data_IF_840741852049
#
_entry.id   IF_840741852049
#
_cell.length_a   1.000
_cell.length_b   1.000
_cell.length_c   1.000
_cell.angle_alpha   90.00
_cell.angle_beta   90.00
_cell.angle_gamma   90.00
#
_symmetry.space_group_name_H-M   'P 1'
#
loop_
_entity.id
_entity.type
_entity.pdbx_description
1 polymer ?
#
# COMPACT_ATOMS: atom_id res chain seq x y z
N UNK A 1 -64.54 48.83 -29.91
CA UNK A 1 -63.50 49.86 -30.46
C UNK A 1 -62.11 49.17 -29.89
N UNK A 2 -61.20 48.80 -30.97
CA UNK A 2 -59.77 49.45 -31.14
C UNK A 2 -59.01 48.76 -29.83
N UNK A 3 -58.17 48.27 -29.86
CA UNK A 3 -56.80 48.53 -30.92
C UNK A 3 -55.94 47.03 -30.29
N UNK A 4 -55.36 46.67 -30.92
CA UNK A 4 -54.40 46.27 -31.22
C UNK A 4 -53.44 46.41 -30.70
N UNK A 5 -52.11 45.15 -30.57
CA UNK A 5 -50.59 45.08 -31.08
C UNK A 5 -49.94 45.59 -29.81
N UNK A 6 -49.41 44.47 -29.53
CA UNK A 6 -48.00 44.38 -30.04
C UNK A 6 -47.37 43.06 -29.32
N UNK A 7 -47.00 41.77 -30.69
CA UNK A 7 -46.56 40.85 -30.48
C UNK A 7 -44.39 41.20 -30.51
N UNK A 8 -43.73 40.73 -30.32
CA UNK A 8 -42.43 40.69 -30.55
C UNK A 8 -41.42 40.92 -29.67
N UNK A 9 -40.24 40.04 -29.65
CA UNK A 9 -39.40 40.22 -29.54
C UNK A 9 -38.93 39.72 -28.14
N UNK A 10 -38.92 38.02 -27.65
CA UNK A 10 -37.85 38.18 -26.78
C UNK A 10 -37.75 36.31 -27.21
N UNK A 11 -36.86 36.38 -28.26
CA UNK A 11 -36.34 35.16 -29.20
C UNK A 11 -34.97 35.71 -29.25
N UNK A 12 -34.10 35.86 -28.54
CA UNK A 12 -32.43 36.24 -28.78
C UNK A 12 -32.03 35.62 -27.51
N UNK A 13 -31.54 35.12 -26.57
CA UNK A 13 -31.26 35.00 -25.62
C UNK A 13 -30.46 33.29 -24.60
N UNK A 14 -31.25 32.35 -25.80
CA UNK A 14 -31.37 30.85 -25.12
C UNK A 14 -29.62 30.28 -26.01
N UNK A 15 -28.93 31.15 -26.99
CA UNK A 15 -28.20 30.27 -28.17
C UNK A 15 -26.71 30.41 -27.06
N UNK A 16 -26.03 31.43 -26.07
CA UNK A 16 -24.71 31.89 -25.74
C UNK A 16 -24.45 31.16 -24.65
N UNK A 17 -24.96 30.41 -23.40
CA UNK A 17 -24.77 29.90 -22.10
C UNK A 17 -24.11 28.44 -22.29
N UNK A 18 -24.01 27.70 -23.72
CA UNK A 18 -23.69 26.36 -24.04
C UNK A 18 -22.48 26.49 -24.21
N UNK A 19 -21.39 27.63 -24.34
CA UNK A 19 -20.14 27.33 -24.69
C UNK A 19 -19.02 28.10 -23.78
N UNK A 20 -19.66 27.96 -22.66
CA UNK A 20 -18.82 28.26 -21.45
C UNK A 20 -18.84 27.18 -20.36
N UNK A 21 -19.03 25.92 -21.08
CA UNK A 21 -18.58 24.77 -19.89
C UNK A 21 -16.53 24.62 -20.63
N UNK A 22 -15.82 25.19 -19.66
CA UNK A 22 -14.76 24.75 -19.17
C UNK A 22 -14.08 23.46 -19.44
N UNK A 23 -13.72 22.79 -20.48
CA UNK A 23 -13.53 21.46 -20.74
C UNK A 23 -12.71 21.17 -19.34
N UNK A 24 -13.34 20.49 -18.64
CA UNK A 24 -12.80 19.55 -17.50
C UNK A 24 -11.52 18.90 -17.95
N UNK A 25 -10.38 19.10 -17.92
CA UNK A 25 -9.16 18.41 -18.70
C UNK A 25 -9.02 17.42 -18.06
N UNK A 26 -9.71 16.03 -18.80
CA UNK A 26 -9.49 14.93 -18.21
C UNK A 26 -7.84 14.92 -17.83
N UNK A 27 -7.30 15.16 -16.67
CA UNK A 27 -6.16 15.35 -16.40
C UNK A 27 -6.12 13.44 -16.62
N UNK A 28 -5.79 13.22 -17.16
CA UNK A 28 -5.25 12.19 -17.11
C UNK A 28 -3.65 12.03 -16.29
N UNK A 29 -4.06 11.04 -15.38
CA UNK A 29 -4.00 10.79 -14.27
C UNK A 29 -3.00 9.68 -14.54
N UNK A 30 -1.59 10.20 -15.51
CA UNK A 30 -0.87 8.76 -15.84
C UNK A 30 -0.04 9.31 -14.30
N UNK A 31 -0.90 7.77 -13.45
CA UNK A 31 -0.29 7.17 -12.15
C UNK A 31 1.21 6.73 -13.22
N UNK A 32 2.29 7.86 -13.20
CA UNK A 32 3.39 7.32 -13.22
C UNK A 32 3.90 6.45 -11.51
N UNK A 33 3.60 5.25 -11.73
CA UNK A 33 4.02 4.72 -11.07
C UNK A 33 5.44 4.64 -10.18
N UNK A 34 5.60 5.44 -8.96
CA UNK A 34 7.12 5.84 -8.99
C UNK A 34 8.24 4.69 -9.06
N UNK A 35 9.33 4.36 -9.72
CA UNK A 35 9.84 3.46 -9.53
C UNK A 35 9.92 3.13 -7.90
N UNK A 36 9.65 1.86 -8.23
CA UNK A 36 9.34 1.04 -7.09
C UNK A 36 11.17 1.12 -6.60
N UNK A 37 11.64 2.25 -5.93
CA UNK A 37 12.50 1.80 -5.11
C UNK A 37 13.01 1.18 -4.11
N UNK A 38 14.05 -0.49 -4.36
CA UNK A 38 14.02 -1.40 -3.08
C UNK A 38 14.27 -0.74 -1.79
N UNK A 39 13.45 -0.59 -1.22
CA UNK A 39 13.82 -0.29 0.17
C UNK A 39 15.13 -0.61 0.89
N UNK A 40 16.17 0.05 1.19
CA UNK A 40 17.49 0.09 1.40
C UNK A 40 16.85 -0.25 3.52
N UNK A 41 15.75 -0.14 3.63
CA UNK A 41 15.43 -0.17 5.09
C UNK A 41 16.08 -1.60 5.83
N UNK A 42 17.19 -1.20 6.83
CA UNK A 42 17.43 -2.70 7.27
C UNK A 42 17.08 -2.21 9.08
N UNK A 43 17.31 -3.74 9.40
CA UNK A 43 17.31 -3.77 11.16
C UNK A 43 18.29 -3.07 11.65
N UNK A 44 18.66 -2.62 12.72
CA UNK A 44 20.08 -2.00 13.47
C UNK A 44 20.80 -3.03 13.76
N UNK A 45 21.84 -2.75 13.05
CA UNK A 45 23.16 -3.70 13.82
C UNK A 45 23.42 -3.96 15.14
N UNK A 46 23.52 -4.99 15.65
CA UNK A 46 23.54 -5.64 16.94
C UNK A 46 22.52 -5.62 17.29
N UNK A 47 21.12 -5.30 17.07
CA UNK A 47 19.64 -5.45 17.51
C UNK A 47 19.25 -6.47 17.03
N UNK A 48 18.73 -7.82 17.95
CA UNK A 48 18.18 -8.49 17.32
C UNK A 48 16.29 -8.41 16.92
N UNK A 49 15.78 -8.28 15.69
CA UNK A 49 14.50 -8.06 16.00
C UNK A 49 13.80 -9.62 15.58
N UNK A 50 12.92 -10.06 16.12
CA UNK A 50 12.57 -11.10 15.88
C UNK A 50 10.94 -11.39 15.46
N UNK A 51 11.09 -11.88 14.24
CA UNK A 51 9.66 -11.74 13.18
C UNK A 51 9.53 -12.66 12.90
N UNK A 52 8.09 -13.03 12.89
CA UNK A 52 7.11 -14.40 12.70
C UNK A 52 6.41 -14.10 11.21
N UNK A 53 6.54 -14.14 9.90
CA UNK A 53 6.01 -14.09 8.99
C UNK A 53 5.01 -14.63 8.36
N UNK A 54 3.90 -14.72 8.34
CA UNK A 54 2.66 -15.23 8.10
C UNK A 54 2.20 -15.09 6.52
N UNK A 55 1.90 -16.08 5.33
CA UNK A 55 1.19 -15.70 4.41
C UNK A 55 -0.18 -15.61 4.21
N UNK A 56 -0.49 -14.06 4.17
CA UNK A 56 -2.18 -13.61 4.28
C UNK A 56 -2.67 -14.05 3.00
N UNK A 57 -2.47 -15.01 1.79
CA UNK A 57 -2.93 -14.58 0.52
C UNK A 57 -3.12 -15.89 0.01
N UNK A 58 -3.40 -16.27 -1.03
CA UNK A 58 -3.58 -17.60 -1.97
C UNK A 58 -2.17 -17.90 -2.53
N UNK A 59 -0.91 -17.07 -2.94
CA UNK A 59 0.01 -17.38 -3.16
C UNK A 59 0.79 -17.67 -2.67
N UNK A 60 1.67 -19.48 -3.29
CA UNK A 60 2.21 -19.77 -2.91
C UNK A 60 3.83 -19.38 -2.95
N UNK A 61 3.69 -19.74 -1.73
CA UNK A 61 5.43 -19.51 -1.32
C UNK A 61 5.89 -18.13 -0.81
N UNK A 62 4.76 -16.87 -1.23
CA UNK A 62 4.79 -16.19 -0.68
C UNK A 62 5.54 -15.41 0.59
N UNK A 63 5.28 -16.09 1.91
CA UNK A 63 5.74 -16.03 2.57
C UNK A 63 7.08 -16.35 2.95
N UNK A 64 7.66 -17.42 2.14
CA UNK A 64 8.93 -17.56 2.07
C UNK A 64 10.03 -16.43 1.56
N UNK A 65 9.82 -15.98 -0.05
CA UNK A 65 10.10 -14.93 -0.34
C UNK A 65 10.51 -13.66 0.72
N UNK A 66 9.45 -13.12 1.68
CA UNK A 66 9.24 -12.50 2.24
C UNK A 66 10.66 -12.95 3.33
N UNK A 67 10.25 -14.17 3.88
CA UNK A 67 11.28 -14.53 4.66
C UNK A 67 12.87 -14.14 4.53
N UNK A 68 12.65 -14.61 2.92
CA UNK A 68 14.30 -13.91 2.25
C UNK A 68 14.83 -13.16 2.03
N UNK A 69 14.04 -12.09 2.04
CA UNK A 69 13.70 -10.82 2.05
C UNK A 69 14.14 -9.54 2.80
N UNK A 70 12.84 -10.12 3.93
CA UNK A 70 13.54 -9.94 5.20
C UNK A 70 14.92 -10.05 6.05
N UNK A 71 15.30 -11.81 5.92
CA UNK A 71 16.78 -11.85 6.19
C UNK A 71 17.94 -10.94 5.68
N UNK A 72 17.79 -10.98 4.88
CA UNK A 72 18.84 -10.27 4.07
C UNK A 72 18.65 -8.74 4.50
N UNK A 73 17.65 -8.27 5.09
CA UNK A 73 18.14 -7.11 5.89
C UNK A 73 18.40 -6.84 7.27
N UNK A 74 18.66 -8.47 7.45
CA UNK A 74 19.14 -8.10 9.08
C UNK A 74 18.08 -8.04 10.13
N UNK A 75 16.84 -9.02 10.05
CA UNK A 75 15.92 -9.09 10.56
C UNK A 75 16.29 -10.49 10.96
N UNK A 76 15.51 -10.97 11.82
CA UNK A 76 15.75 -12.61 12.62
C UNK A 76 14.54 -13.23 12.52
N UNK A 77 14.14 -13.82 11.28
CA UNK A 77 13.14 -14.45 11.20
C UNK A 77 12.71 -15.91 11.30
N UNK A 78 11.87 -16.05 12.80
CA UNK A 78 12.27 -17.41 13.76
C UNK A 78 11.28 -18.14 13.33
N UNK A 79 10.69 -17.43 12.89
CA UNK A 79 8.93 -18.29 12.24
C UNK A 79 8.46 -18.01 11.07
N UNK A 80 8.21 -18.76 9.61
CA UNK A 80 7.34 -18.74 8.90
C UNK A 80 6.48 -19.73 8.35
N UNK A 81 4.87 -19.13 8.04
CA UNK A 81 4.11 -19.81 7.75
C UNK A 81 2.70 -19.41 7.06
N UNK A 82 1.41 -20.07 7.15
CA UNK A 82 0.38 -19.51 6.64
C UNK A 82 -0.47 -19.18 7.55
N UNK A 83 -1.43 -18.27 7.71
CA UNK A 83 -2.66 -18.13 8.27
C UNK A 83 -3.85 -17.76 7.40
N UNK A 84 -5.44 -18.40 8.37
CA UNK A 84 -6.65 -18.41 7.77
C UNK A 84 -6.83 -17.32 7.13
N UNK A 85 -6.25 -16.16 7.75
CA UNK A 85 -6.48 -14.52 7.58
C UNK A 85 -6.15 -14.45 5.85
N UNK A 86 -6.80 -14.16 5.16
CA UNK A 86 -7.00 -13.42 3.82
C UNK A 86 -6.83 -11.79 3.75
N UNK A 87 -5.50 -11.01 3.33
CA UNK A 87 -5.50 -9.99 3.05
C UNK A 87 -4.75 -9.24 1.73
N UNK A 88 -5.32 -8.35 1.13
CA UNK A 88 -4.64 -8.11 0.13
C UNK A 88 -3.31 -6.89 0.19
N UNK A 89 -3.44 -6.12 1.24
CA UNK A 89 -2.25 -5.67 1.62
C UNK A 89 -1.24 -6.06 2.96
N UNK A 90 -0.02 -5.76 3.05
CA UNK A 90 0.94 -6.21 3.37
C UNK A 90 0.55 -5.39 5.20
N UNK A 91 0.77 -5.72 6.12
CA UNK A 91 0.46 -5.54 7.37
C UNK A 91 1.38 -6.00 8.34
N UNK A 92 2.57 -5.44 8.84
CA UNK A 92 3.38 -5.50 10.02
C UNK A 92 2.63 -4.91 11.84
N UNK A 93 2.61 -5.72 12.54
CA UNK A 93 1.68 -6.52 13.59
C UNK A 93 2.88 -6.15 14.80
N UNK A 94 2.96 -4.79 15.86
CA UNK A 94 4.02 -4.80 16.52
C UNK A 94 3.59 -5.76 17.86
N UNK A 95 4.28 -6.71 18.09
CA UNK A 95 4.14 -7.70 19.50
C UNK A 95 4.43 -6.47 20.90
N UNK A 96 5.47 -5.96 20.75
CA UNK A 96 6.17 -5.80 21.86
C UNK A 96 6.37 -3.97 22.49
N UNK A 97 5.56 -3.37 21.70
CA UNK A 97 5.16 -1.85 21.74
C UNK A 97 6.94 -1.01 21.30
N UNK A 98 7.32 -1.68 20.36
CA UNK A 98 8.63 -1.05 19.62
C UNK A 98 8.11 -0.71 18.01
N UNK A 99 7.25 0.56 18.15
CA UNK A 99 6.68 1.27 16.55
C UNK A 99 7.66 1.40 16.22
N UNK A 100 9.21 2.12 16.53
CA UNK A 100 10.35 2.11 14.96
C UNK A 100 10.95 0.62 14.36
N UNK A 101 10.60 -0.71 15.46
CA UNK A 101 11.01 -1.68 14.78
C UNK A 101 9.76 -1.91 13.76
N UNK A 102 8.73 -1.89 14.13
CA UNK A 102 7.25 -2.04 13.09
C UNK A 102 7.66 -1.16 11.60
N UNK A 103 8.09 0.00 12.53
CA UNK A 103 8.24 0.85 10.73
C UNK A 103 9.31 0.55 10.29
N UNK A 104 10.15 0.21 10.72
CA UNK A 104 12.07 -0.78 9.75
C UNK A 104 10.98 -1.40 9.21
N UNK A 105 10.34 -2.60 9.69
CA UNK A 105 10.30 -4.21 9.04
C UNK A 105 9.01 -3.21 7.69
N UNK A 106 8.19 -2.56 8.23
CA UNK A 106 7.11 -2.00 6.98
C UNK A 106 7.67 -1.64 5.76
N UNK A 107 8.81 -0.48 6.08
CA UNK A 107 9.79 0.13 5.63
C UNK A 107 10.17 -1.08 4.12
N UNK A 108 10.90 -1.89 4.68
CA UNK A 108 11.56 -3.06 4.41
C UNK A 108 10.62 -3.72 3.19
N UNK A 109 9.15 -4.06 3.72
CA UNK A 109 8.35 -4.31 2.74
C UNK A 109 7.26 -3.53 2.27
N UNK A 110 8.03 -2.67 1.47
CA UNK A 110 7.30 -1.63 1.01
C UNK A 110 6.49 -0.49 1.21
N UNK A 111 6.62 -0.01 2.48
CA UNK A 111 5.53 0.58 3.21
C UNK A 111 4.62 -0.02 3.71
N UNK A 112 4.44 -1.20 4.02
CA UNK A 112 2.95 -2.06 4.89
C UNK A 112 2.86 -1.29 5.77
N UNK A 113 1.31 -1.32 6.35
CA UNK A 113 0.99 -0.68 6.90
C UNK A 113 1.13 -1.68 8.49
N UNK A 114 1.24 -0.46 9.36
CA UNK A 114 1.49 -1.56 10.70
C UNK A 114 0.37 -1.33 11.60
N UNK A 115 0.40 -2.18 12.65
CA UNK A 115 -0.68 -2.44 13.45
C UNK A 115 -0.29 -2.52 15.29
N UNK A 116 -0.44 -1.85 16.13
CA UNK A 116 0.17 -2.24 17.10
C UNK A 116 -0.57 -3.37 17.79
N UNK A 117 -0.63 -4.80 18.29
CA UNK A 117 -1.30 -5.56 18.78
C UNK A 117 -0.40 -6.32 19.75
N UNK A 118 0.23 -5.92 21.15
CA UNK A 118 0.95 -6.08 22.17
C UNK A 118 0.01 -7.96 22.57
N UNK A 119 1.52 -8.93 22.05
CA UNK A 119 0.78 -10.04 22.56
C UNK A 119 2.50 -10.26 23.81
N UNK A 120 2.24 -10.65 24.95
CA UNK A 120 3.11 -11.23 25.26
C UNK A 120 3.55 -12.71 25.55
N UNK A 121 2.59 -13.15 24.82
CA UNK A 121 2.19 -14.99 24.86
C UNK A 121 3.60 -15.22 23.51
N UNK A 122 3.64 -14.52 22.89
CA UNK A 122 4.37 -14.97 22.31
C UNK A 122 6.11 -14.46 21.92
N UNK A 123 7.00 -15.46 21.78
CA UNK A 123 8.67 -15.20 21.60
C UNK A 123 8.77 -13.88 20.06
N UNK A 124 7.79 -13.44 19.71
CA UNK A 124 8.32 -12.73 18.73
C UNK A 124 8.07 -11.39 18.91
N UNK A 125 8.70 -10.51 18.50
CA UNK A 125 8.67 -8.76 18.34
C UNK A 125 7.53 -8.64 17.27
N UNK A 126 7.75 -8.63 16.22
CA UNK A 126 7.04 -8.71 14.68
C UNK A 126 6.37 -9.59 14.31
N UNK A 127 5.28 -9.40 13.83
CA UNK A 127 4.49 -10.30 12.93
C UNK A 127 4.12 -9.65 11.80
N UNK A 128 4.54 -10.19 11.19
CA UNK A 128 4.39 -9.72 8.87
C UNK A 128 3.83 -10.41 8.37
N UNK A 129 2.36 -10.34 8.12
CA UNK A 129 1.08 -10.57 7.72
C UNK A 129 1.20 -10.44 6.34
N UNK A 130 1.69 -11.07 4.85
CA UNK A 130 2.19 -10.79 3.65
C UNK A 130 0.78 -10.68 3.03
N UNK A 131 0.27 -9.97 2.53
CA UNK A 131 -0.60 -10.07 1.00
C UNK A 131 -0.74 -10.43 0.03
N UNK A 132 -1.62 -10.30 -0.97
CA UNK A 132 -1.63 -10.87 -1.95
C UNK A 132 -1.07 -9.96 -2.43
N UNK A 133 -0.46 -8.58 -2.98
CA UNK A 133 -0.56 -7.88 -3.73
C UNK A 133 1.07 -7.41 -3.60
N UNK A 134 1.50 -7.98 -1.95
CA UNK A 134 3.06 -7.62 -2.30
C UNK A 134 3.71 -8.52 -3.15
N UNK A 135 4.93 -8.17 -3.53
CA UNK A 135 5.94 -8.41 -4.35
C UNK A 135 7.61 -8.38 -4.41
N UNK A 136 8.08 -9.00 -4.25
CA UNK A 136 8.98 -8.86 -3.91
C UNK A 136 10.29 -8.08 -4.68
N UNK A 137 11.39 -6.96 -4.88
CA UNK A 137 11.83 -6.85 -5.35
C UNK A 137 12.62 -7.76 -6.42
N UNK A 138 12.88 -7.43 -7.62
CA UNK A 138 13.42 -8.00 -9.17
C UNK A 138 14.65 -8.50 -7.68
N UNK A 139 14.77 -9.67 -7.63
CA UNK A 139 16.64 -10.02 -7.24
C UNK A 139 17.24 -9.55 -8.51
N UNK A 140 18.87 -8.92 -7.93
CA UNK A 140 19.71 -9.47 -9.26
C UNK A 140 19.92 -10.56 -9.66
N UNK A 141 19.72 -11.04 -10.52
CA UNK A 141 19.93 -12.35 -11.44
C UNK A 141 21.81 -12.58 -10.54
N UNK A 142 21.87 -13.54 -9.93
CA UNK A 142 22.76 -14.54 -9.83
C UNK A 142 23.11 -14.91 -11.08
N UNK A 143 24.44 -15.10 -11.48
CA UNK A 143 24.93 -16.17 -12.24
C UNK A 143 25.14 -16.88 -12.15
#
# INVERSE_FOLDING_TARGET
MLGAGIAAAALLGAGLYVWLRPARAASANSASTPPRVASTARAPAGVRIRVEVLNASVVRGLARRATMHLRDRGFDVVESGGTGERRDSTVVLDRTNHPEWAALAAKAMGSARVESRPDTLRDVDLTVLVGASWRPPAEPFYP
#
